data_IF_171954982011
#
_entry.id   IF_171954982011
#
_cell.length_a   1.000
_cell.length_b   1.000
_cell.length_c   1.000
_cell.angle_alpha   90.00
_cell.angle_beta   90.00
_cell.angle_gamma   90.00
#
_symmetry.space_group_name_H-M   'P 1'
#
loop_
_entity.id
_entity.type
_entity.pdbx_description
1 polymer ?
#
# COMPACT_ATOMS: atom_id res chain seq x y z
N UNK A 1 -24.57 -12.98 -28.92
CA UNK A 1 -24.46 -13.05 -27.28
C UNK A 1 -23.58 -12.65 -27.13
N UNK A 2 -22.37 -11.91 -27.78
CA UNK A 2 -20.92 -11.53 -27.49
C UNK A 2 -20.41 -9.77 -26.49
N UNK A 3 -21.77 -8.96 -26.68
CA UNK A 3 -21.06 -7.82 -26.47
C UNK A 3 -20.98 -7.47 -24.85
N UNK A 4 -21.59 -8.42 -24.23
CA UNK A 4 -21.51 -7.88 -22.86
C UNK A 4 -20.17 -8.37 -21.71
N UNK A 5 -19.31 -8.90 -22.75
CA UNK A 5 -18.51 -9.87 -22.27
C UNK A 5 -16.84 -8.93 -21.98
N UNK A 6 -17.14 -7.87 -22.77
CA UNK A 6 -15.88 -6.89 -23.36
C UNK A 6 -16.23 -5.47 -22.11
N UNK A 7 -17.56 -5.26 -22.41
CA UNK A 7 -17.63 -4.15 -21.19
C UNK A 7 -17.34 -4.65 -20.00
N UNK A 8 -18.01 -5.77 -19.39
CA UNK A 8 -17.47 -6.04 -17.82
C UNK A 8 -16.04 -5.97 -17.69
N UNK A 9 -15.32 -6.83 -18.37
CA UNK A 9 -13.69 -7.27 -18.20
C UNK A 9 -13.06 -5.87 -17.59
N UNK A 10 -13.85 -4.48 -19.13
CA UNK A 10 -12.66 -3.25 -19.34
C UNK A 10 -12.94 -2.61 -17.92
N UNK A 11 -14.32 -2.71 -16.81
CA UNK A 11 -14.53 -2.46 -15.84
C UNK A 11 -13.77 -2.69 -14.77
N UNK A 12 -14.31 -4.04 -14.29
CA UNK A 12 -13.10 -5.14 -13.88
C UNK A 12 -11.69 -4.63 -13.78
N UNK A 13 -10.90 -4.38 -14.83
CA UNK A 13 -9.55 -3.99 -14.72
C UNK A 13 -9.21 -2.60 -14.11
N UNK A 14 -10.41 -1.72 -14.08
CA UNK A 14 -10.31 -0.19 -14.03
C UNK A 14 -10.87 -0.39 -12.33
N UNK A 15 -11.55 -0.98 -12.12
CA UNK A 15 -11.89 -1.00 -10.58
C UNK A 15 -11.04 -1.81 -9.78
N UNK A 16 -9.98 -2.66 -10.47
CA UNK A 16 -8.94 -3.68 -9.73
C UNK A 16 -7.95 -2.75 -9.48
N UNK A 17 -7.64 -1.75 -10.72
CA UNK A 17 -6.22 -0.99 -10.81
C UNK A 17 -7.02 0.35 -9.55
N UNK A 18 -7.94 1.05 -9.55
CA UNK A 18 -8.05 1.71 -9.06
C UNK A 18 -8.49 1.44 -7.25
N UNK A 19 -8.59 0.60 -6.86
CA UNK A 19 -8.73 -0.36 -5.89
C UNK A 19 -7.13 -0.23 -5.54
N UNK A 20 -6.39 -0.68 -5.96
CA UNK A 20 -4.59 -1.24 -5.85
C UNK A 20 -4.09 0.25 -5.47
N UNK A 21 -4.53 1.45 -6.73
CA UNK A 21 -4.29 2.75 -6.37
C UNK A 21 -4.17 3.37 -5.04
N UNK A 22 -5.59 3.12 -4.97
CA UNK A 22 -6.17 3.59 -3.25
C UNK A 22 -5.32 3.39 -2.06
N UNK A 23 -5.45 1.69 -1.84
CA UNK A 23 -4.61 0.91 -1.15
C UNK A 23 -3.04 1.52 -0.99
N UNK A 24 -2.51 1.24 -2.42
CA UNK A 24 -1.27 1.88 -2.43
C UNK A 24 -0.75 3.09 -1.80
N UNK A 25 -1.12 3.90 -2.17
CA UNK A 25 -1.71 5.78 -1.80
C UNK A 25 -1.56 5.75 -0.25
N UNK A 26 -2.62 4.71 0.45
CA UNK A 26 -3.03 4.72 1.92
C UNK A 26 -1.41 4.30 2.16
N UNK A 27 -1.25 3.19 2.03
CA UNK A 27 0.16 2.50 2.51
C UNK A 27 1.23 3.56 2.35
N UNK A 28 1.92 3.79 1.70
CA UNK A 28 2.78 4.94 1.33
C UNK A 28 2.63 6.39 1.83
N UNK A 29 1.47 6.51 2.24
CA UNK A 29 1.15 7.94 3.01
C UNK A 29 1.32 7.34 4.57
N UNK A 30 0.85 6.15 5.10
CA UNK A 30 1.46 5.73 6.39
C UNK A 30 2.97 5.61 6.84
N UNK A 31 3.33 4.53 5.66
CA UNK A 31 4.69 4.85 6.18
C UNK A 31 5.37 6.48 5.75
N UNK A 32 5.03 7.35 4.90
CA UNK A 32 5.46 8.84 5.52
C UNK A 32 5.12 9.53 6.63
N UNK A 33 4.02 8.99 7.03
CA UNK A 33 3.50 9.75 8.43
C UNK A 33 4.55 9.19 9.84
N UNK A 34 4.82 7.81 9.38
CA UNK A 34 5.81 7.55 10.41
C UNK A 34 6.87 7.59 10.66
N UNK A 35 7.76 8.18 9.35
CA UNK A 35 8.79 8.56 9.04
C UNK A 35 8.86 9.94 9.82
N UNK A 36 7.91 10.73 9.73
CA UNK A 36 7.73 12.13 9.99
C UNK A 36 7.55 12.21 11.43
N UNK A 37 7.39 11.16 12.26
CA UNK A 37 7.07 10.94 13.83
C UNK A 37 8.31 10.45 14.29
N UNK A 38 9.12 10.37 13.58
CA UNK A 38 11.07 10.11 13.44
C UNK A 38 11.73 11.21 13.58
N UNK A 39 11.53 12.04 12.69
CA UNK A 39 12.07 13.23 12.30
C UNK A 39 12.16 13.99 13.99
N UNK A 40 13.06 14.70 14.65
CA UNK A 40 13.36 15.45 15.75
C UNK A 40 13.22 16.50 15.49
N UNK A 41 13.04 17.44 16.62
CA UNK A 41 12.78 19.04 16.64
C UNK A 41 14.76 19.88 15.47
N UNK A 42 15.63 19.02 14.88
CA UNK A 42 16.40 19.48 14.05
C UNK A 42 16.07 18.93 12.64
N UNK A 43 14.89 18.73 12.64
CA UNK A 43 14.80 17.84 11.39
C UNK A 43 15.16 16.42 10.92
N UNK A 44 16.10 15.92 11.69
CA UNK A 44 17.16 15.25 11.52
C UNK A 44 16.17 13.66 11.53
N UNK A 45 16.20 13.00 10.54
CA UNK A 45 15.12 11.55 10.46
C UNK A 45 15.79 10.24 11.57
N UNK A 46 15.75 10.42 12.84
CA UNK A 46 15.94 9.28 13.56
C UNK A 46 14.91 7.93 13.36
N UNK A 47 15.83 7.45 12.80
CA UNK A 47 15.19 5.96 12.31
C UNK A 47 16.75 4.67 12.67
N UNK A 48 16.27 4.12 13.47
CA UNK A 48 17.68 3.23 13.82
C UNK A 48 17.41 1.59 12.84
N UNK A 49 18.16 0.64 12.23
CA UNK A 49 18.12 -0.49 11.36
C UNK A 49 17.13 -0.78 12.45
N UNK A 50 17.08 -1.67 13.22
CA UNK A 50 15.90 -1.80 13.62
C UNK A 50 14.13 -1.22 13.29
N UNK A 51 14.14 -0.33 13.72
CA UNK A 51 12.95 -0.02 13.07
C UNK A 51 12.73 0.30 11.80
N UNK A 52 13.67 0.61 11.04
CA UNK A 52 13.54 0.13 9.80
C UNK A 52 12.83 -0.96 9.23
N UNK A 53 13.45 -2.28 9.62
CA UNK A 53 13.45 -3.25 9.21
C UNK A 53 12.21 -3.84 9.86
N UNK A 54 11.52 -3.38 11.18
CA UNK A 54 9.96 -3.13 11.57
C UNK A 54 8.86 -2.73 10.92
N UNK A 55 9.31 -1.99 10.13
CA UNK A 55 8.62 -0.66 9.29
C UNK A 55 8.37 -1.45 7.64
N UNK A 56 9.60 -2.18 7.63
CA UNK A 56 9.93 -2.80 6.03
C UNK A 56 8.45 -4.67 6.78
N UNK A 57 8.66 -4.97 7.85
CA UNK A 57 7.99 -6.08 7.99
C UNK A 57 6.45 -6.05 8.20
N UNK A 58 6.09 -4.51 8.57
CA UNK A 58 4.63 -4.10 8.63
C UNK A 58 4.36 -3.92 7.66
N UNK A 59 4.72 -3.08 6.52
CA UNK A 59 4.68 -3.10 5.20
C UNK A 59 4.11 -4.48 4.47
N UNK A 60 5.63 -5.61 4.44
CA UNK A 60 5.26 -6.79 3.72
C UNK A 60 4.10 -7.59 4.20
N UNK A 61 3.34 -7.48 5.58
CA UNK A 61 2.54 -8.10 6.04
C UNK A 61 1.09 -7.57 5.95
N UNK A 62 0.89 -6.42 5.60
CA UNK A 62 0.02 -5.35 5.10
C UNK A 62 -0.46 -5.54 3.88
N UNK A 63 0.90 -6.37 2.51
CA UNK A 63 0.54 -6.40 1.32
C UNK A 63 0.23 -8.14 1.15
N UNK A 64 0.76 -8.72 2.39
CA UNK A 64 0.32 -10.50 2.54
C UNK A 64 -1.11 -10.18 2.53
N UNK A 65 -1.27 -9.49 3.71
CA UNK A 65 -3.29 -9.69 3.85
C UNK A 65 -3.74 -9.07 2.10
N UNK A 66 -3.12 -8.66 1.37
CA UNK A 66 -3.64 -8.14 0.37
C UNK A 66 -3.90 -9.49 -0.53
N UNK A 67 -2.89 -10.06 -0.94
CA UNK A 67 -2.37 -11.17 -1.43
C UNK A 67 -3.78 -12.27 -0.69
N UNK A 68 -3.74 -12.53 0.38
CA UNK A 68 -4.85 -13.47 1.10
C UNK A 68 -6.25 -13.30 0.70
N UNK A 69 -6.54 -11.85 0.63
CA UNK A 69 -8.27 -11.68 0.17
C UNK A 69 -8.35 -12.67 -1.36
N UNK A 70 -7.74 -12.71 -2.01
CA UNK A 70 -8.14 -14.53 -3.41
C UNK A 70 -8.35 -15.31 -3.10
N UNK A 71 -7.27 -15.84 -1.93
CA UNK A 71 -7.98 -17.42 -1.31
C UNK A 71 -9.38 -17.22 -0.76
#
# INVERSE_FOLDING_TARGET
>A
MTENAITTAENQRGKILALGTIIGALVGLGAAYLLLQRVDDSGELKLSSKEGVKLGISVFGFLRQITQLGD
#
